data_IF_808135212742
#
_entry.id   IF_808135212742
#
_cell.length_a   1.000
_cell.length_b   1.000
_cell.length_c   1.000
_cell.angle_alpha   90.00
_cell.angle_beta   90.00
_cell.angle_gamma   90.00
#
_symmetry.space_group_name_H-M   'P 1'
#
loop_
_entity.id
_entity.type
_entity.pdbx_description
1 polymer ?
#
# COMPACT_ATOMS: atom_id res chain seq x y z
N UNK A 1 -24.27 4.55 31.03
CA UNK A 1 -23.03 5.08 30.62
C UNK A 1 -22.22 3.86 29.01
N UNK A 2 -22.36 2.50 29.67
CA UNK A 2 -22.16 1.26 28.55
C UNK A 2 -22.28 1.89 27.31
N UNK A 3 -23.40 2.48 26.93
CA UNK A 3 -23.96 2.51 25.25
C UNK A 3 -23.56 3.99 24.78
N UNK A 4 -22.46 4.83 25.34
CA UNK A 4 -22.12 6.25 25.32
C UNK A 4 -20.34 5.52 24.37
N UNK A 5 -20.16 4.65 25.48
CA UNK A 5 -18.58 4.10 25.31
C UNK A 5 -18.17 3.29 23.96
N UNK A 6 -19.46 2.70 23.72
CA UNK A 6 -19.73 1.68 22.42
C UNK A 6 -19.36 2.58 21.05
N UNK A 7 -20.74 3.36 20.89
CA UNK A 7 -20.62 4.58 20.23
C UNK A 7 -19.44 4.95 19.89
N UNK A 8 -18.62 5.32 20.53
CA UNK A 8 -17.47 6.24 20.52
C UNK A 8 -16.43 5.16 19.84
N UNK A 9 -16.12 4.32 20.68
CA UNK A 9 -15.72 2.64 19.96
C UNK A 9 -15.91 2.57 18.49
N UNK A 10 -17.21 2.49 18.09
CA UNK A 10 -17.71 2.15 16.53
C UNK A 10 -17.48 3.83 15.86
N UNK A 11 -17.78 4.70 16.47
CA UNK A 11 -16.95 5.35 15.74
C UNK A 11 -14.79 5.65 14.81
N UNK A 12 -15.03 5.43 16.12
CA UNK A 12 -12.95 5.48 16.22
C UNK A 12 -12.72 4.63 15.35
N UNK A 13 -13.46 3.45 15.39
CA UNK A 13 -12.98 1.73 14.82
C UNK A 13 -13.48 2.50 12.68
N UNK A 14 -14.73 3.03 12.48
CA UNK A 14 -14.84 3.15 11.22
C UNK A 14 -13.88 4.48 11.01
N UNK A 15 -13.21 6.05 11.24
CA UNK A 15 -12.62 6.25 11.11
C UNK A 15 -11.08 5.96 10.81
N UNK A 16 -10.57 5.07 12.01
CA UNK A 16 -9.60 3.84 11.87
C UNK A 16 -9.42 3.43 10.48
N UNK A 17 -10.93 2.87 9.87
CA UNK A 17 -11.47 2.11 8.52
C UNK A 17 -10.95 3.00 7.10
N UNK A 18 -11.19 4.63 7.50
CA UNK A 18 -11.41 5.63 6.16
C UNK A 18 -10.08 5.84 6.28
N UNK A 19 -9.01 6.13 7.38
CA UNK A 19 -7.81 6.08 7.94
C UNK A 19 -6.48 4.87 6.95
N UNK A 20 -7.20 3.89 7.12
CA UNK A 20 -6.23 2.81 6.49
C UNK A 20 -5.77 2.81 5.23
N UNK A 21 -4.83 3.54 5.31
CA UNK A 21 -3.51 3.52 4.32
C UNK A 21 -3.94 2.23 3.30
N UNK A 22 -3.67 2.57 2.24
CA UNK A 22 -3.56 1.40 0.77
C UNK A 22 -2.10 1.06 0.78
N UNK A 23 -1.82 0.20 1.16
CA UNK A 23 -0.46 -0.54 0.87
C UNK A 23 0.03 -1.61 -0.12
N UNK A 24 0.97 -1.18 -0.79
CA UNK A 24 1.60 -1.99 -1.56
C UNK A 24 3.03 -3.11 -1.46
N UNK A 25 3.11 -3.93 -1.08
CA UNK A 25 4.26 -4.70 -0.82
C UNK A 25 4.77 -5.39 -2.09
N UNK A 26 6.34 -4.97 -2.34
CA UNK A 26 7.30 -4.99 -3.69
C UNK A 26 8.02 -6.21 -2.84
N UNK A 27 7.96 -7.74 -3.79
CA UNK A 27 9.17 -8.43 -3.16
C UNK A 27 9.81 -8.46 -4.01
N UNK A 28 11.82 -7.84 -3.69
CA UNK A 28 12.65 -8.00 -4.70
C UNK A 28 13.56 -8.48 -3.75
N UNK A 29 14.79 -8.55 -4.58
CA UNK A 29 16.18 -9.45 -4.16
C UNK A 29 16.52 -9.36 -2.70
N UNK A 30 16.48 -7.86 -2.61
CA UNK A 30 17.02 -6.98 -1.50
C UNK A 30 16.01 -7.23 -0.05
N UNK A 31 15.07 -7.74 -0.39
CA UNK A 31 13.95 -7.95 0.87
C UNK A 31 12.44 -7.44 -0.03
N UNK A 32 11.53 -6.90 1.06
CA UNK A 32 10.27 -6.96 1.13
C UNK A 32 10.47 -5.10 1.46
N UNK A 33 9.68 -4.50 0.34
CA UNK A 33 9.66 -3.37 0.50
C UNK A 33 8.32 -2.94 0.54
N UNK A 34 8.14 -1.81 1.25
CA UNK A 34 6.04 -1.25 1.53
C UNK A 34 6.45 0.08 0.81
N UNK A 35 5.01 0.65 0.11
CA UNK A 35 4.74 1.73 -0.44
C UNK A 35 3.17 1.96 -0.16
N UNK A 36 3.50 2.69 0.99
CA UNK A 36 1.94 3.08 1.86
C UNK A 36 1.42 4.30 1.21
N UNK A 37 0.28 4.20 0.15
CA UNK A 37 -0.54 5.19 -0.42
C UNK A 37 -1.88 6.08 0.71
N UNK A 38 -2.08 7.58 0.76
CA UNK A 38 -3.08 8.15 1.64
C UNK A 38 -4.08 7.73 1.19
N UNK A 39 -4.16 6.95 0.00
CA UNK A 39 -5.30 6.97 -0.72
C UNK A 39 -5.17 5.05 -1.64
N UNK A 40 -6.67 4.52 -1.99
CA UNK A 40 -6.77 3.62 -2.59
C UNK A 40 -6.42 3.75 -4.50
N UNK A 41 -6.64 5.07 -4.45
CA UNK A 41 -6.23 5.07 -6.18
C UNK A 41 -4.60 5.67 -6.06
N UNK A 42 -3.80 6.20 -4.92
CA UNK A 42 -2.33 6.40 -5.18
C UNK A 42 -1.70 5.01 -5.42
N UNK A 43 -1.97 3.89 -4.72
CA UNK A 43 -1.90 2.53 -4.59
C UNK A 43 -1.87 2.21 -5.89
N UNK A 44 -3.05 2.41 -6.54
CA UNK A 44 -3.36 1.93 -7.95
C UNK A 44 -2.92 2.40 -9.28
N UNK A 45 -2.52 4.05 -8.59
CA UNK A 45 -1.37 4.06 -9.86
C UNK A 45 -0.03 3.87 -9.59
N UNK A 46 0.68 3.65 -8.69
CA UNK A 46 2.08 2.94 -7.92
C UNK A 46 1.89 1.39 -8.34
N UNK A 47 0.67 0.63 -8.40
CA UNK A 47 0.67 -0.80 -8.80
C UNK A 47 0.79 -0.91 -10.44
N UNK A 48 -0.18 0.28 -10.79
CA UNK A 48 0.20 0.07 -12.72
C UNK A 48 1.31 0.66 -13.22
N UNK A 49 1.79 1.52 -12.31
CA UNK A 49 3.35 2.04 -12.76
C UNK A 49 3.99 1.16 -12.66
N UNK A 50 4.39 0.51 -11.45
CA UNK A 50 5.50 -0.53 -11.53
C UNK A 50 4.98 -1.86 -12.47
N UNK A 51 3.73 -1.97 -13.15
CA UNK A 51 3.88 -2.57 -13.84
C UNK A 51 3.70 -2.41 -15.33
N UNK A 52 3.51 -1.45 -15.79
CA UNK A 52 3.93 -0.62 -17.30
C UNK A 52 5.66 -0.73 -17.67
N UNK A 53 6.09 -0.16 -16.34
CA UNK A 53 7.30 -0.56 -16.49
C UNK A 53 8.21 -1.86 -16.41
N UNK A 54 7.46 -2.98 -16.40
CA UNK A 54 7.66 -4.53 -15.48
C UNK A 54 8.78 -4.42 -14.92
N UNK A 55 8.63 -3.75 -13.85
CA UNK A 55 9.37 -3.79 -12.81
C UNK A 55 9.23 -5.40 -12.24
N UNK A 56 8.09 -5.75 -11.94
CA UNK A 56 7.56 -7.05 -11.15
C UNK A 56 7.10 -7.98 -12.39
N UNK A 57 7.44 -9.35 -12.13
CA UNK A 57 6.70 -10.41 -12.60
C UNK A 57 5.46 -10.54 -12.46
N UNK A 58 5.04 -10.55 -11.16
CA UNK A 58 3.73 -10.83 -11.46
C UNK A 58 3.07 -10.05 -9.72
N UNK A 59 1.35 -9.80 -9.93
CA UNK A 59 0.78 -8.86 -9.11
C UNK A 59 -0.20 -9.38 -8.72
N UNK A 60 -0.52 -9.57 -7.24
CA UNK A 60 -1.20 -10.52 -6.78
C UNK A 60 -2.27 -9.49 -5.74
N UNK A 61 -3.13 -9.47 -5.55
CA UNK A 61 -4.59 -8.69 -4.50
C UNK A 61 -4.31 -9.55 -3.20
N UNK A 62 -3.35 -8.55 -1.81
CA UNK A 62 -3.07 -9.67 -0.87
C UNK A 62 -4.34 -9.30 -0.17
N UNK A 63 -5.11 -7.92 0.24
CA UNK A 63 -5.93 -7.59 0.90
C UNK A 63 -6.87 -6.86 -0.13
N UNK A 64 -7.97 -6.78 1.00
CA UNK A 64 -9.29 -5.80 0.02
C UNK A 64 -8.56 -4.52 -0.28
N UNK A 65 -7.63 -3.97 0.03
CA UNK A 65 -7.00 -2.84 0.05
C UNK A 65 -5.29 -2.82 -0.29
N UNK A 66 -4.93 -3.87 -0.54
CA UNK A 66 -3.50 -3.83 -0.62
C UNK A 66 -3.25 -5.02 -1.83
N UNK A 67 -2.17 -4.74 -2.35
CA UNK A 67 -1.28 -5.60 -3.43
C UNK A 67 -0.43 -5.83 -2.97
N UNK A 68 0.29 -7.34 -3.69
CA UNK A 68 1.79 -7.70 -3.91
C UNK A 68 2.40 -8.00 -5.04
N UNK A 69 3.23 -7.25 -5.18
CA UNK A 69 4.03 -7.77 -6.65
C UNK A 69 5.26 -8.43 -6.08
N UNK A 70 5.58 -9.63 -6.96
CA UNK A 70 7.02 -10.18 -6.22
C UNK A 70 7.41 -10.30 -7.87
N UNK A 71 9.09 -10.77 -7.61
CA UNK A 71 9.83 -10.79 -8.23
C UNK A 71 10.07 -9.28 -9.00
N UNK A 72 10.41 -8.27 -7.81
CA UNK A 72 10.49 -6.73 -8.28
C UNK A 72 12.04 -6.85 -8.56
N UNK A 73 12.46 -5.92 -9.80
CA UNK A 73 13.61 -5.72 -9.90
C UNK A 73 14.04 -4.11 -9.21
N UNK A 74 15.12 -4.19 -9.23
CA UNK A 74 15.39 -2.63 -8.31
C UNK A 74 14.86 -1.78 -7.48
N UNK A 75 15.17 -1.93 -5.99
CA UNK A 75 14.64 -1.64 -5.20
C UNK A 75 14.78 0.16 -4.58
N UNK A 76 15.63 0.54 -5.67
CA UNK A 76 15.93 2.23 -5.89
C UNK A 76 15.05 2.86 -6.54
N UNK A 77 14.68 1.99 -7.66
CA UNK A 77 13.18 3.18 -8.93
C UNK A 77 11.94 2.45 -7.98
N UNK A 78 11.56 1.36 -7.67
CA UNK A 78 10.54 1.08 -6.47
C UNK A 78 10.19 2.22 -5.29
N UNK A 79 11.76 2.72 -4.62
CA UNK A 79 11.52 3.86 -3.34
C UNK A 79 10.90 5.05 -4.43
N UNK A 80 11.61 5.04 -5.63
CA UNK A 80 11.37 6.44 -6.37
C UNK A 80 9.75 6.49 -6.99
N UNK A 81 9.54 5.35 -6.91
CA UNK A 81 8.15 5.59 -7.66
C UNK A 81 7.34 5.70 -6.77
N UNK A 82 7.68 5.16 -5.78
CA UNK A 82 6.67 5.66 -4.84
C UNK A 82 6.68 7.28 -4.13
N UNK A 83 8.09 7.46 -4.35
CA UNK A 83 7.89 9.04 -3.85
C UNK A 83 7.45 9.85 -4.86
N UNK A 84 7.73 9.11 -6.27
CA UNK A 84 6.56 10.24 -7.41
C UNK A 84 5.51 10.31 -7.05
N UNK A 85 4.58 9.20 -6.54
CA UNK A 85 3.12 9.24 -6.50
C UNK A 85 2.87 9.40 -4.89
N UNK A 86 3.94 10.33 -4.22
CA UNK A 86 3.76 10.79 -2.76
C UNK A 86 3.15 9.74 -1.62
N UNK A 87 3.90 8.35 -2.02
CA UNK A 87 3.59 7.23 -0.77
C UNK A 87 4.66 7.46 0.18
N UNK A 88 4.22 6.43 1.17
CA UNK A 88 5.21 6.70 2.17
C UNK A 88 6.07 5.24 1.32
N UNK A 89 7.36 5.00 1.99
CA UNK A 89 8.06 4.25 1.35
C UNK A 89 8.98 3.50 2.91
N UNK A 90 8.64 2.18 2.98
CA UNK A 90 9.39 1.52 4.10
C UNK A 90 10.03 -0.08 3.45
N UNK A 91 11.56 0.03 4.02
CA UNK A 91 12.17 -1.40 3.54
C UNK A 91 12.43 -1.78 5.20
#
# INVERSE_FOLDING_TARGET
MYKIVFKLLILSYLVALVYASCGITFESDDGHHKCYGKSTEDCKRVAHHVKDKKMCKSYEQHSARGFRAKDCHDSKELKHICQEHGCEYEH
#
